data_IF_805001048955
#
_entry.id   IF_805001048955
#
_cell.length_a   1.000
_cell.length_b   1.000
_cell.length_c   1.000
_cell.angle_alpha   90.00
_cell.angle_beta   90.00
_cell.angle_gamma   90.00
#
_symmetry.space_group_name_H-M   'P 1'
#
loop_
_entity.id
_entity.type
_entity.pdbx_description
1 polymer ?
#
# COMPACT_ATOMS: atom_id res chain seq x y z
N UNK A 1 -10.96 -21.18 -4.54
CA UNK A 1 -9.86 -20.05 -5.11
C UNK A 1 -10.54 -19.12 -4.09
N UNK A 2 -9.28 -18.44 -2.80
CA UNK A 2 -9.54 -17.30 -2.22
C UNK A 2 -10.14 -16.01 -3.07
N UNK A 3 -10.70 -15.33 -2.54
CA UNK A 3 -10.93 -14.18 -2.62
C UNK A 3 -10.54 -12.94 -2.20
N UNK A 4 -9.94 -12.12 -2.31
CA UNK A 4 -9.29 -11.09 -1.84
C UNK A 4 -9.96 -9.53 -1.87
N UNK A 5 -10.31 -8.99 -1.07
CA UNK A 5 -10.71 -7.52 -1.29
C UNK A 5 -9.36 -6.53 -0.75
N UNK A 6 -9.28 -6.11 -1.92
CA UNK A 6 -8.25 -4.56 -1.66
C UNK A 6 -8.71 -3.53 -1.49
N UNK A 7 -7.83 -3.09 -0.35
CA UNK A 7 -8.18 -1.19 0.05
C UNK A 7 -6.92 -0.77 -0.46
N UNK A 8 -7.33 0.31 -1.59
CA UNK A 8 -6.01 0.89 -2.24
C UNK A 8 -5.63 2.13 -1.45
N UNK A 9 -4.90 3.07 -2.07
CA UNK A 9 -4.20 4.48 -1.60
C UNK A 9 -5.90 5.42 -0.82
N UNK A 10 -5.82 5.30 0.53
CA UNK A 10 -6.62 5.68 1.58
C UNK A 10 -6.99 7.20 1.93
N UNK A 11 -5.60 7.79 1.73
CA UNK A 11 -5.21 9.50 1.71
C UNK A 11 -6.57 10.03 2.45
N UNK A 12 -6.21 10.08 4.05
CA UNK A 12 -7.38 10.78 4.70
C UNK A 12 -8.87 10.35 4.17
N UNK A 13 -9.13 9.07 3.50
CA UNK A 13 -11.08 9.22 3.60
C UNK A 13 -11.41 7.29 4.58
N UNK A 14 -11.40 7.81 5.85
CA UNK A 14 -11.48 7.00 7.18
C UNK A 14 -12.82 5.89 6.84
N UNK A 15 -13.90 6.59 5.54
CA UNK A 15 -15.12 5.83 5.45
C UNK A 15 -14.49 4.53 4.72
N UNK A 16 -13.26 4.36 3.96
CA UNK A 16 -13.09 3.19 3.25
C UNK A 16 -13.18 2.02 4.08
N UNK A 17 -12.33 2.14 5.18
CA UNK A 17 -12.32 0.75 6.24
C UNK A 17 -13.85 0.78 6.15
N UNK A 18 -14.43 1.34 6.50
CA UNK A 18 -16.01 1.35 7.04
C UNK A 18 -16.65 0.49 5.85
N UNK A 19 -16.35 0.51 5.01
CA UNK A 19 -17.27 0.22 3.54
C UNK A 19 -16.44 -1.13 3.32
N UNK A 20 -15.10 -1.39 3.25
CA UNK A 20 -14.34 -2.71 3.47
C UNK A 20 -15.05 -3.36 4.66
N UNK A 21 -14.89 -3.02 5.56
CA UNK A 21 -15.63 -3.83 6.82
C UNK A 21 -16.96 -4.59 6.43
N UNK A 22 -17.42 -3.77 5.82
CA UNK A 22 -19.14 -4.45 5.68
C UNK A 22 -19.02 -5.75 4.38
N UNK A 23 -18.21 -5.19 3.80
CA UNK A 23 -17.81 -6.06 2.50
C UNK A 23 -17.39 -7.58 3.25
N UNK A 24 -16.75 -7.30 3.67
CA UNK A 24 -15.94 -8.21 4.66
C UNK A 24 -16.94 -9.12 5.86
N UNK A 25 -17.54 -8.33 6.59
CA UNK A 25 -18.91 -9.13 6.96
C UNK A 25 -20.18 -9.98 5.96
N UNK A 26 -19.93 -9.28 5.38
CA UNK A 26 -21.25 -9.93 4.01
C UNK A 26 -20.50 -10.58 3.14
N UNK A 27 -19.18 -11.51 3.69
CA UNK A 27 -18.27 -12.41 3.08
C UNK A 27 -18.09 -12.25 1.59
N UNK A 28 -18.20 -10.58 1.12
CA UNK A 28 -18.08 -10.87 -0.20
C UNK A 28 -16.42 -11.32 -0.80
N UNK A 29 -15.79 -11.22 0.16
CA UNK A 29 -14.32 -11.89 -0.02
C UNK A 29 -13.84 -12.41 1.30
N UNK A 30 -13.22 -13.13 1.22
CA UNK A 30 -12.13 -14.26 2.44
C UNK A 30 -11.09 -13.42 3.34
N UNK A 31 -10.54 -12.62 2.60
CA UNK A 31 -9.12 -11.81 2.78
C UNK A 31 -9.04 -10.78 2.60
N UNK A 32 -8.79 -9.60 3.17
CA UNK A 32 -8.44 -8.44 2.47
C UNK A 32 -7.02 -7.91 2.64
N UNK A 33 -6.69 -7.06 1.86
CA UNK A 33 -5.02 -6.45 1.77
C UNK A 33 -5.24 -5.07 1.31
N UNK A 34 -4.16 -4.54 2.46
CA UNK A 34 -4.82 -3.06 2.33
C UNK A 34 -3.15 -2.07 1.85
N UNK A 35 -2.74 -1.62 0.60
CA UNK A 35 -1.76 -0.90 0.18
C UNK A 35 -1.45 0.36 0.58
N UNK A 36 -2.29 1.03 1.88
CA UNK A 36 -1.81 1.93 2.78
C UNK A 36 -1.96 3.35 2.07
N UNK A 37 -1.13 4.15 2.23
CA UNK A 37 -1.08 5.80 2.17
C UNK A 37 -2.12 6.42 2.83
N UNK A 38 -2.00 5.84 3.81
CA UNK A 38 -3.53 6.17 4.91
C UNK A 38 -3.22 8.05 5.41
N UNK A 39 -2.24 9.03 5.32
CA UNK A 39 -1.77 9.87 5.49
C UNK A 39 -2.10 10.83 4.18
N UNK A 40 -2.00 12.02 4.55
CA UNK A 40 -2.24 13.35 3.42
C UNK A 40 -3.55 13.37 2.16
N UNK A 41 -3.95 13.97 1.99
CA UNK A 41 -4.97 14.68 1.24
C UNK A 41 -4.68 16.22 1.46
N UNK A 42 -5.13 16.62 -0.14
CA UNK A 42 -4.93 18.02 -0.81
C UNK A 42 -5.84 19.26 0.20
N UNK A 43 -4.79 19.95 0.98
CA UNK A 43 -5.72 20.84 1.69
C UNK A 43 -6.08 20.46 3.30
N UNK A 44 -5.57 19.61 3.38
CA UNK A 44 -5.89 18.58 4.96
C UNK A 44 -4.43 18.61 6.11
N UNK A 45 -3.53 19.34 5.59
CA UNK A 45 -2.21 19.09 6.22
C UNK A 45 -2.23 19.67 7.56
N UNK A 46 -3.39 21.05 7.72
CA UNK A 46 -3.71 21.47 9.28
C UNK A 46 -4.64 20.61 10.27
N UNK A 47 -5.77 19.34 9.35
CA UNK A 47 -6.54 18.59 10.14
C UNK A 47 -6.22 17.51 11.04
N UNK A 48 -4.96 17.83 11.93
CA UNK A 48 -4.77 16.82 12.65
C UNK A 48 -5.23 15.35 13.27
N UNK A 49 -6.45 16.35 13.71
CA UNK A 49 -7.59 15.13 14.22
C UNK A 49 -8.24 14.32 12.81
N UNK A 50 -8.34 14.45 12.21
CA UNK A 50 -8.36 13.71 10.52
C UNK A 50 -7.39 12.80 10.09
N UNK A 51 -6.06 13.03 10.60
CA UNK A 51 -4.73 11.95 10.45
C UNK A 51 -5.30 11.09 11.33
N UNK A 52 -5.53 11.60 12.61
CA UNK A 52 -5.56 10.37 13.96
C UNK A 52 -7.03 9.22 13.51
N UNK A 53 -8.10 10.00 13.28
CA UNK A 53 -9.76 9.47 12.61
C UNK A 53 -9.44 8.31 11.90
N UNK A 54 -8.43 8.78 10.07
CA UNK A 54 -8.10 7.91 9.58
C UNK A 54 -7.04 7.03 10.27
N UNK A 55 -6.16 6.72 10.76
CA UNK A 55 -5.49 5.90 11.57
C UNK A 55 -6.33 5.05 12.18
N UNK A 56 -6.91 5.78 13.12
CA UNK A 56 -8.01 4.75 14.18
C UNK A 56 -9.19 3.85 13.60
N UNK A 57 -9.01 4.49 12.46
CA UNK A 57 -10.33 3.37 11.30
C UNK A 57 -9.20 2.12 10.92
N UNK A 58 -8.15 2.10 10.55
CA UNK A 58 -7.00 1.24 9.92
C UNK A 58 -6.93 0.47 11.22
N UNK A 59 -6.30 0.84 12.21
CA UNK A 59 -6.37 0.17 13.36
C UNK A 59 -7.56 -0.71 13.97
N UNK A 60 -8.73 0.06 14.08
CA UNK A 60 -9.93 -1.00 13.95
C UNK A 60 -10.15 -1.89 13.01
N UNK A 61 -10.21 -1.61 11.92
CA UNK A 61 -9.84 -2.82 10.58
C UNK A 61 -9.21 -3.67 10.78
N UNK A 62 -7.89 -3.45 11.30
CA UNK A 62 -6.87 -4.70 11.49
C UNK A 62 -7.19 -5.66 12.87
N UNK A 63 -7.96 -4.74 14.07
CA UNK A 63 -8.06 -6.21 15.22
C UNK A 63 -9.11 -6.62 14.52
N UNK A 64 -10.23 -6.31 13.84
CA UNK A 64 -11.42 -6.67 13.50
C UNK A 64 -11.67 -8.15 12.25
N UNK A 65 -10.06 -7.99 11.33
CA UNK A 65 -10.01 -8.74 10.53
C UNK A 65 -8.16 -8.85 10.19
N UNK A 66 -7.70 -9.79 11.45
CA UNK A 66 -6.55 -9.98 11.52
C UNK A 66 -5.43 -10.64 10.55
N UNK A 67 -6.44 -11.50 9.96
CA UNK A 67 -5.65 -12.14 8.55
C UNK A 67 -5.44 -11.07 7.14
N UNK A 68 -5.70 -9.56 7.52
CA UNK A 68 -5.27 -8.55 6.43
C UNK A 68 -3.81 -8.63 5.98
N UNK A 69 -3.40 -8.51 4.71
CA UNK A 69 -1.79 -8.09 4.70
C UNK A 69 -2.12 -6.49 4.26
N UNK A 70 -0.88 -6.08 4.89
CA UNK A 70 -0.61 -4.39 5.01
C UNK A 70 0.54 -4.76 4.36
N UNK A 71 0.35 -3.10 3.58
CA UNK A 71 1.58 -2.95 2.61
C UNK A 71 1.68 -1.31 2.63
N UNK A 72 2.93 -0.82 3.38
CA UNK A 72 3.09 0.49 3.03
C UNK A 72 3.78 0.97 1.83
N UNK A 73 2.48 2.20 2.41
CA UNK A 73 2.87 3.50 1.08
C UNK A 73 3.65 4.43 1.32
N UNK A 74 4.28 5.15 0.46
CA UNK A 74 5.14 6.06 0.48
C UNK A 74 4.69 7.06 1.32
N UNK A 75 3.63 7.78 1.46
CA UNK A 75 2.99 8.51 2.43
C UNK A 75 3.74 8.50 3.92
N UNK A 76 3.12 6.89 4.28
CA UNK A 76 3.55 6.65 5.07
C UNK A 76 4.60 6.24 6.02
N UNK A 77 5.65 5.99 5.24
CA UNK A 77 7.38 5.40 5.59
C UNK A 77 7.68 7.11 5.60
N UNK A 78 7.29 8.61 4.45
CA UNK A 78 7.64 9.36 4.34
C UNK A 78 7.91 10.10 6.49
N UNK A 79 6.54 9.57 7.20
CA UNK A 79 6.91 10.38 8.11
C UNK A 79 7.55 9.30 9.06
N UNK A 80 7.55 8.17 8.81
CA UNK A 80 8.93 6.99 9.73
C UNK A 80 9.90 7.14 9.43
N UNK A 81 10.40 7.73 8.08
CA UNK A 81 11.63 7.90 8.06
C UNK A 81 11.81 9.49 7.96
N UNK A 82 11.83 10.60 7.89
CA UNK A 82 11.12 11.99 8.32
C UNK A 82 11.84 12.25 6.60
N UNK A 83 11.53 12.02 5.60
CA UNK A 83 11.36 12.27 4.22
C UNK A 83 10.43 13.12 3.90
N UNK A 84 10.81 14.11 3.33
CA UNK A 84 9.69 15.32 3.02
C UNK A 84 9.20 14.34 1.30
N UNK A 85 7.65 14.86 1.23
CA UNK A 85 7.32 15.10 0.15
C UNK A 85 6.20 15.69 0.11
N UNK A 86 5.66 15.74 -1.30
CA UNK A 86 4.12 16.25 -1.26
C UNK A 86 2.89 15.74 -0.33
N UNK A 87 2.39 16.93 -0.15
CA UNK A 87 1.19 16.65 1.36
C UNK A 87 1.79 16.41 2.50
N UNK A 88 3.16 16.04 2.72
CA UNK A 88 3.59 16.03 3.92
C UNK A 88 2.80 17.24 4.74
N UNK A 89 2.37 16.87 6.22
CA UNK A 89 2.24 17.53 7.46
C UNK A 89 3.30 17.57 8.72
N UNK A 90 4.09 18.58 8.45
CA UNK A 90 4.78 19.05 10.01
C UNK A 90 3.65 19.42 11.32
N UNK A 91 3.04 19.74 10.87
CA UNK A 91 1.93 19.46 12.23
C UNK A 91 0.93 18.16 12.81
N UNK A 92 0.97 17.45 11.68
CA UNK A 92 0.57 15.59 11.80
C UNK A 92 1.51 14.80 12.19
N UNK A 93 2.76 15.16 11.93
CA UNK A 93 4.24 14.34 11.69
C UNK A 93 4.14 13.12 13.01
N UNK A 94 4.02 13.88 13.95
CA UNK A 94 4.10 13.18 15.87
C UNK A 94 2.88 11.96 15.82
N UNK A 95 1.57 12.34 15.46
CA UNK A 95 0.63 11.89 15.56
C UNK A 95 0.46 10.54 14.53
N UNK A 96 0.84 11.06 13.56
CA UNK A 96 1.01 10.23 12.29
C UNK A 96 2.15 8.42 12.84
N UNK A 97 3.01 9.18 13.15
CA UNK A 97 4.51 8.32 13.87
C UNK A 97 3.55 7.81 14.67
N UNK A 98 2.93 7.89 16.06
CA UNK A 98 2.61 7.69 17.10
C UNK A 98 1.49 6.36 16.50
N UNK A 99 1.00 7.04 15.35
CA UNK A 99 -0.21 5.85 15.38
C UNK A 99 0.09 4.95 14.30
N UNK A 100 0.85 5.34 13.54
CA UNK A 100 1.71 3.80 12.86
C UNK A 100 2.66 3.08 13.50
N UNK A 101 3.21 3.08 14.88
CA UNK A 101 3.48 2.18 16.03
C UNK A 101 2.14 1.72 16.65
N UNK A 102 1.38 2.35 16.53
CA UNK A 102 -0.27 1.75 17.27
C UNK A 102 -0.41 0.31 16.29
N UNK A 103 -0.74 0.89 15.15
CA UNK A 103 -0.85 0.03 13.30
C UNK A 103 -0.11 -1.28 14.50
N UNK A 104 0.95 -1.29 13.72
CA UNK A 104 1.84 -2.16 13.90
C UNK A 104 1.64 -3.03 15.16
N UNK A 105 1.53 -2.31 16.12
CA UNK A 105 0.91 -3.34 17.34
C UNK A 105 -0.35 -4.19 17.31
N UNK A 106 -1.56 -3.34 16.76
CA UNK A 106 -2.89 -3.79 16.28
C UNK A 106 -2.95 -5.47 15.18
N UNK A 107 -1.35 -5.27 14.07
CA UNK A 107 -1.48 -6.18 13.24
C UNK A 107 -1.04 -7.66 14.37
N UNK A 108 -0.91 -8.64 13.55
CA UNK A 108 -0.55 -10.45 14.10
C UNK A 108 1.33 -9.76 14.20
N UNK A 109 1.91 -10.53 14.50
CA UNK A 109 3.48 -10.70 14.68
C UNK A 109 4.03 -11.46 13.63
N UNK A 110 2.94 -12.54 13.56
CA UNK A 110 3.29 -13.32 12.37
C UNK A 110 2.70 -13.35 10.90
N UNK A 111 2.52 -11.76 11.06
CA UNK A 111 1.54 -11.55 9.61
C UNK A 111 1.95 -9.61 9.85
N UNK A 112 3.09 -9.00 10.13
CA UNK A 112 3.61 -7.82 10.36
C UNK A 112 3.02 -6.76 8.70
N UNK A 113 3.34 -5.51 8.69
CA UNK A 113 2.95 -4.77 7.88
C UNK A 113 4.25 -4.85 7.13
N UNK A 114 4.72 -5.00 5.63
CA UNK A 114 5.93 -5.60 4.93
C UNK A 114 5.15 -4.03 3.46
N UNK A 115 6.84 -4.21 2.92
CA UNK A 115 6.56 -3.35 1.86
C UNK A 115 5.48 -4.16 0.86
N UNK A 116 6.06 -5.75 0.56
CA UNK A 116 5.73 -6.27 -0.42
C UNK A 116 4.45 -7.84 0.19
N UNK A 117 3.60 -8.16 0.33
CA UNK A 117 2.94 -9.13 0.65
C UNK A 117 2.53 -10.32 -0.48
N UNK A 118 2.80 -11.75 -0.19
CA UNK A 118 2.65 -12.50 -1.23
C UNK A 118 1.29 -13.41 -0.75
N UNK A 119 -0.01 -13.78 -1.77
CA UNK A 119 -0.51 -14.75 -1.55
C UNK A 119 -0.36 -15.58 -2.97
N UNK A 120 -0.33 -16.74 -2.95
CA UNK A 120 -0.26 -17.60 -3.93
C UNK A 120 0.65 -17.27 -4.70
N UNK A 121 0.41 -17.06 -6.09
CA UNK A 121 1.15 -16.53 -7.27
C UNK A 121 0.40 -14.96 -7.70
N UNK A 122 0.25 -13.90 -6.63
CA UNK A 122 0.05 -12.81 -6.42
C UNK A 122 0.89 -11.75 -5.59
N UNK A 123 1.69 -10.40 -5.72
CA UNK A 123 2.13 -10.07 -5.82
C UNK A 123 1.77 -8.90 -5.08
N UNK A 124 1.31 -8.20 -3.69
CA UNK A 124 0.73 -6.87 -3.35
C UNK A 124 1.97 -5.91 -3.24
N UNK A 125 2.02 -5.00 -3.51
CA UNK A 125 2.75 -3.46 -2.74
C UNK A 125 2.49 -2.52 -3.38
N UNK A 126 2.92 -1.64 -2.77
CA UNK A 126 1.93 0.47 -2.91
C UNK A 126 2.01 -0.02 -4.42
N UNK A 127 3.42 0.36 -5.21
CA UNK A 127 3.88 0.61 -6.33
C UNK A 127 4.30 -0.11 -7.10
N UNK A 128 4.65 -1.69 -7.01
CA UNK A 128 5.05 -3.14 -7.76
C UNK A 128 6.09 -3.16 -7.90
N UNK A 129 6.86 -4.55 -7.92
CA UNK A 129 8.33 -5.27 -7.68
C UNK A 129 8.56 -5.16 -9.10
N UNK A 130 9.47 -4.41 -9.58
CA UNK A 130 10.23 -3.86 -10.12
C UNK A 130 11.24 -5.46 -10.85
N UNK A 131 11.91 -5.75 -12.26
CA UNK A 131 12.66 -6.53 -12.46
C UNK A 131 14.33 -5.85 -12.08
N UNK A 132 14.24 -4.99 -12.56
CA UNK A 132 15.31 -4.12 -12.34
C UNK A 132 16.22 -3.72 -10.71
N UNK A 133 15.19 -3.18 -10.11
CA UNK A 133 15.15 -3.63 -8.24
C UNK A 133 15.70 -4.54 -8.16
N UNK A 134 14.63 -5.57 -8.40
CA UNK A 134 15.38 -7.20 -7.95
C UNK A 134 17.41 -7.70 -8.24
N UNK A 135 17.04 -6.91 -9.30
CA UNK A 135 18.86 -7.90 -10.03
C UNK A 135 19.51 -6.37 -9.21
N UNK A 136 19.04 -5.19 -8.84
CA UNK A 136 20.09 -4.43 -8.38
C UNK A 136 20.17 -4.34 -7.33
N UNK A 137 19.17 -4.76 -6.20
CA UNK A 137 19.30 -4.98 -4.56
C UNK A 137 19.29 -6.34 -3.90
N UNK A 138 18.69 -7.28 -4.63
CA UNK A 138 18.65 -8.59 -4.53
C UNK A 138 19.59 -9.42 -4.90
N UNK A 139 20.82 -10.16 -3.65
CA UNK A 139 21.53 -11.22 -4.20
C UNK A 139 20.99 -11.76 -5.72
N UNK A 140 22.16 -12.08 -6.58
CA UNK A 140 21.85 -13.01 -7.15
C UNK A 140 21.25 -14.25 -7.36
N UNK A 141 21.92 -14.93 -6.39
CA UNK A 141 21.49 -16.30 -5.74
C UNK A 141 20.12 -16.41 -5.13
N UNK A 142 19.77 -15.42 -5.06
CA UNK A 142 18.06 -14.85 -4.70
C UNK A 142 16.78 -15.12 -5.60
N UNK A 143 17.36 -14.67 -6.91
CA UNK A 143 16.31 -13.96 -7.77
C UNK A 143 15.19 -15.17 -8.20
N UNK A 144 15.61 -16.45 -8.05
CA UNK A 144 14.45 -17.42 -8.74
C UNK A 144 13.43 -18.21 -7.23
N UNK A 145 13.85 -17.96 -6.00
CA UNK A 145 13.27 -18.06 -4.73
C UNK A 145 12.74 -17.11 -4.63
N UNK A 146 11.29 -16.79 -4.82
CA UNK A 146 10.46 -15.14 -5.02
C UNK A 146 10.31 -15.63 -3.12
N UNK A 147 9.90 -16.28 -2.81
CA UNK A 147 9.85 -16.15 -1.00
C UNK A 147 11.02 -14.90 -0.76
N UNK A 148 12.34 -15.56 -0.45
CA UNK A 148 13.86 -15.12 -0.66
C UNK A 148 13.71 -13.81 -1.08
N UNK A 149 13.21 -13.60 -2.68
CA UNK A 149 13.55 -11.90 -2.73
C UNK A 149 12.70 -11.28 -1.90
N UNK A 150 11.29 -11.51 -1.86
CA UNK A 150 10.34 -11.05 -0.89
C UNK A 150 11.48 -10.40 0.79
N UNK A 151 11.41 -11.53 1.11
CA UNK A 151 12.25 -11.49 2.34
C UNK A 151 13.09 -10.47 2.80
N UNK A 152 14.19 -10.51 1.35
CA UNK A 152 15.56 -9.53 1.83
C UNK A 152 14.69 -7.86 1.03
N UNK A 153 13.69 -7.76 0.70
CA UNK A 153 13.56 -6.84 0.05
C UNK A 153 12.76 -5.95 1.34
N UNK A 154 11.88 -6.92 1.82
CA UNK A 154 11.14 -6.64 3.33
C UNK A 154 12.00 -6.16 4.60
N UNK A 155 13.16 -6.41 4.68
CA UNK A 155 14.43 -6.08 5.83
C UNK A 155 15.06 -4.92 5.13
N UNK A 156 14.39 -4.51 4.01
CA UNK A 156 15.32 -2.83 3.26
C UNK A 156 14.98 -1.75 4.25
N UNK A 157 16.18 -0.67 4.08
CA UNK A 157 15.64 0.65 4.63
C UNK A 157 15.29 1.53 4.01
N UNK A 158 15.45 2.59 4.45
CA UNK A 158 14.69 3.61 3.74
C UNK A 158 15.78 4.00 2.50
N UNK A 159 17.76 3.97 2.47
CA UNK A 159 18.53 3.89 1.42
C UNK A 159 18.08 3.03 0.54
N UNK A 160 17.72 1.73 0.21
CA UNK A 160 17.05 1.31 -0.97
C UNK A 160 15.54 1.27 -1.30
N UNK A 161 14.88 1.67 -0.21
CA UNK A 161 13.22 2.06 -0.65
C UNK A 161 13.17 3.67 -0.90
N UNK A 162 13.88 4.47 -0.85
CA UNK A 162 13.04 5.68 -0.66
C UNK A 162 13.97 6.46 -2.18
N UNK A 163 13.58 5.76 -3.40
CA UNK A 163 13.78 6.51 -4.90
C UNK A 163 12.41 5.24 -5.68
N UNK A 164 12.82 5.76 -6.73
CA UNK A 164 11.78 5.75 -8.06
C UNK A 164 11.37 4.71 -8.53
N UNK A 165 12.32 3.62 -7.77
CA UNK A 165 12.43 2.49 -8.54
C UNK A 165 11.76 1.29 -7.42
N UNK A 166 11.51 1.54 -6.32
CA UNK A 166 11.31 0.49 -5.39
C UNK A 166 10.11 0.97 -5.47
N UNK A 167 9.60 -0.79 -4.62
CA UNK A 167 7.77 -1.06 -4.87
C UNK A 167 7.02 -0.11 -4.14
N UNK A 168 7.89 0.74 -3.39
CA UNK A 168 6.91 2.15 -3.06
C UNK A 168 6.63 3.21 -3.69
N UNK A 169 7.51 3.75 -4.70
CA UNK A 169 7.71 4.57 -5.42
C UNK A 169 7.04 3.89 -7.08
N UNK A 170 7.52 3.18 -7.66
CA UNK A 170 6.98 2.88 -8.95
C UNK A 170 5.51 3.23 -9.41
N UNK A 171 5.98 3.46 -10.71
CA UNK A 171 4.61 3.58 -11.37
C UNK A 171 5.04 3.07 -12.86
N UNK A 172 4.59 1.56 -12.59
CA UNK A 172 4.48 1.26 -13.88
C UNK A 172 3.29 1.33 -15.16
N UNK A 173 2.82 2.22 -14.28
CA UNK A 173 1.68 2.75 -15.64
C UNK A 173 2.00 3.56 -16.50
N UNK A 174 3.13 4.04 -15.91
CA UNK A 174 3.45 5.32 -16.95
C UNK A 174 4.64 5.34 -17.71
N UNK A 175 4.94 3.86 -17.67
CA UNK A 175 6.18 3.39 -18.91
C UNK A 175 6.52 1.52 -19.51
N UNK A 176 6.32 1.16 -20.01
CA UNK A 176 6.48 -0.20 -20.08
C UNK A 176 8.11 -0.60 -19.67
N UNK A 177 7.33 -1.22 -18.54
CA UNK A 177 8.65 -1.52 -17.46
C UNK A 177 8.20 -3.01 -17.57
N UNK A 178 9.40 -3.83 -17.36
CA UNK A 178 9.46 -5.46 -16.85
C UNK A 178 9.55 -5.08 -15.38
N UNK A 179 8.09 -5.98 -14.93
CA UNK A 179 7.83 -6.29 -13.71
C UNK A 179 8.62 -7.64 -13.83
N UNK A 180 8.74 -7.88 -11.97
CA UNK A 180 9.54 -9.18 -11.18
C UNK A 180 8.62 -10.08 -12.19
N UNK A 181 9.21 -11.65 -12.92
CA UNK A 181 8.64 -12.37 -13.15
C UNK A 181 7.42 -12.54 -13.64
N UNK A 182 7.28 -11.71 -14.80
CA UNK A 182 6.04 -11.56 -15.37
C UNK A 182 5.17 -12.25 -15.93
N UNK A 183 6.05 -13.73 -16.30
CA UNK A 183 5.27 -15.04 -16.56
C UNK A 183 5.00 -15.94 -15.59
N UNK A 184 4.94 -15.46 -14.59
CA UNK A 184 4.71 -16.23 -13.34
C UNK A 184 3.98 -15.79 -11.99
N UNK A 185 3.82 -14.29 -11.77
CA UNK A 185 3.77 -13.41 -11.08
C UNK A 185 2.55 -12.39 -11.76
N UNK A 186 1.34 -12.42 -10.80
CA UNK A 186 0.16 -11.12 -10.70
C UNK A 186 0.82 -10.11 -9.90
N UNK A 187 1.19 -8.93 -10.16
CA UNK A 187 1.32 -7.63 -9.39
C UNK A 187 -0.05 -6.47 -8.79
N UNK A 188 -0.66 -6.37 -7.94
CA UNK A 188 -1.50 -5.50 -7.38
C UNK A 188 -1.14 -4.49 -7.10
N UNK A 189 -1.56 -3.29 -7.37
CA UNK A 189 -0.68 -2.13 -6.55
C UNK A 189 -1.93 -0.84 -6.72
N UNK A 190 -1.02 0.00 -5.85
CA UNK A 190 -1.85 1.19 -5.79
C UNK A 190 -0.80 2.26 -6.47
N UNK A 191 -1.11 3.44 -5.73
CA UNK A 191 0.28 4.53 -5.91
C UNK A 191 0.17 5.65 -7.23
N UNK A 192 -0.29 4.78 -8.06
CA UNK A 192 -1.10 5.71 -9.16
C UNK A 192 -2.60 5.84 -9.57
N UNK A 193 -3.09 6.91 -9.54
CA UNK A 193 -4.25 7.45 -9.64
C UNK A 193 -4.54 6.92 -10.73
N UNK A 194 -6.09 6.25 -10.52
CA UNK A 194 -6.87 5.49 -11.92
C UNK A 194 -7.66 6.19 -11.83
N UNK A 195 -8.71 6.09 -13.08
CA UNK A 195 -9.97 6.34 -13.27
C UNK A 195 -10.78 4.95 -13.07
N UNK A 196 -10.53 4.18 -13.32
CA UNK A 196 -11.00 2.80 -13.07
C UNK A 196 -9.82 1.88 -12.97
N UNK A 197 -10.39 0.46 -12.27
CA UNK A 197 -9.73 -0.72 -11.92
C UNK A 197 -9.17 -1.34 -13.33
N UNK A 198 -8.19 -1.40 -13.71
CA UNK A 198 -7.39 -1.98 -15.04
C UNK A 198 -6.70 -2.72 -14.71
N UNK A 199 -6.52 -3.58 -15.94
CA UNK A 199 -5.36 -5.15 -15.72
C UNK A 199 -5.08 -4.68 -17.25
N UNK A 200 -3.53 -4.86 -17.51
CA UNK A 200 -2.44 -4.38 -18.12
C UNK A 200 -1.67 -5.55 -18.14
N UNK A 201 -1.56 -6.88 -18.94
CA UNK A 201 -0.60 -8.06 -18.41
C UNK A 201 -1.01 -8.76 -17.20
N UNK A 202 0.08 -8.77 -16.52
CA UNK A 202 0.01 -9.17 -14.89
C UNK A 202 0.23 -8.19 -14.05
N UNK A 203 -0.52 -6.70 -14.29
CA UNK A 203 -0.27 -5.64 -13.40
C UNK A 203 -1.92 -5.29 -13.57
N UNK A 204 -2.62 -5.28 -11.95
CA UNK A 204 -3.83 -4.83 -12.07
C UNK A 204 -3.60 -3.43 -11.27
N UNK A 205 -4.36 -2.31 -11.53
CA UNK A 205 -3.88 -1.01 -10.66
C UNK A 205 -5.65 -0.62 -10.20
N UNK A 206 -4.94 -0.24 -8.85
CA UNK A 206 -6.22 -0.28 -7.63
C UNK A 206 -6.42 0.99 -7.56
N UNK A 207 -5.72 2.07 -7.57
CA UNK A 207 -5.67 3.56 -6.76
C UNK A 207 -7.58 4.46 -7.24
N UNK A 208 -8.46 4.19 -7.50
CA UNK A 208 -9.27 4.76 -7.39
C UNK A 208 -10.19 5.61 -6.86
N UNK A 209 -9.44 5.54 -5.56
CA UNK A 209 -10.58 6.53 -4.23
C UNK A 209 -9.72 7.62 -4.43
N UNK A 210 -8.35 8.28 -4.77
CA UNK A 210 -8.12 9.20 -4.53
C UNK A 210 -8.42 10.54 -5.66
N UNK A 211 -8.57 11.64 -4.92
CA UNK A 211 -9.32 12.90 -5.14
C UNK A 211 -8.20 13.79 -6.44
N UNK A 212 -8.51 14.73 -6.96
CA UNK A 212 -7.93 16.07 -7.45
C UNK A 212 -8.12 17.06 -6.34
N UNK A 213 -7.84 17.79 -6.50
CA UNK A 213 -6.63 18.90 -5.80
C UNK A 213 -8.08 19.67 -5.18
N UNK A 214 -9.41 20.03 -5.87
CA UNK A 214 -10.90 20.33 -5.84
C UNK A 214 -11.45 19.57 -4.96
N UNK A 215 -10.73 18.36 -4.64
CA UNK A 215 -11.96 17.58 -3.78
C UNK A 215 -13.16 16.29 -4.88
N UNK A 216 -12.70 16.32 -6.07
CA UNK A 216 -13.42 15.55 -6.96
C UNK A 216 -13.16 14.06 -7.14
N UNK A 217 -13.69 12.91 -7.32
CA UNK A 217 -12.93 11.94 -7.48
C UNK A 217 -11.67 11.77 -9.07
N UNK A 218 -11.19 11.26 -8.73
CA UNK A 218 -10.47 10.71 -9.84
C UNK A 218 -11.00 9.07 -10.36
N UNK A 219 -11.08 8.52 -9.61
CA UNK A 219 -11.48 7.10 -10.30
C UNK A 219 -12.99 6.67 -9.63
N UNK A 220 -13.40 5.29 -10.19
CA UNK A 220 -14.67 5.17 -9.80
C UNK A 220 -15.04 5.13 -7.94
N UNK A 221 -14.12 4.89 -7.39
CA UNK A 221 -14.57 4.54 -6.08
C UNK A 221 -15.04 3.80 -5.14
N UNK A 222 -14.54 2.47 -6.21
CA UNK A 222 -15.24 0.92 -5.99
C UNK A 222 -13.94 0.23 -5.41
N UNK A 223 -14.54 -1.10 -4.65
CA UNK A 223 -12.80 -2.20 -4.68
C UNK A 223 -13.45 -2.80 -5.51
#
# INVERSE_FOLDING_TARGET
DMKVLVIPDVHLKPQMFKQAAALMHQKIADRAVCLMDIPDDWDKQYDVAFYEETYDEAIRFAKAFPDTAWCYGNHDLSYLWHCLESGYSSMASMTVQRKLLDLREAVPEDNPIKYVQRIDNVLFSHGGVLNFFVEEYVPRTKYNDVDAVLETINQFGRMEMWNDASPIWLRPQHSKMRLYKPRKLLQVVGHTPMDEITREGNLISTDVFSTYRDGRPVGTEEF
#
